data_IF_769775984477
#
_entry.id   IF_769775984477
#
_cell.length_a   1.000
_cell.length_b   1.000
_cell.length_c   1.000
_cell.angle_alpha   90.00
_cell.angle_beta   90.00
_cell.angle_gamma   90.00
#
_symmetry.space_group_name_H-M   'P 1'
#
loop_
_entity.id
_entity.type
_entity.pdbx_description
1 polymer ?
#
# COMPACT_ATOMS: atom_id res chain seq x y z
N UNK A 1 12.30 16.87 7.95
CA UNK A 1 11.67 15.35 8.44
C UNK A 1 11.41 14.28 7.07
N UNK A 2 12.17 13.59 6.85
CA UNK A 2 11.34 12.70 5.44
C UNK A 2 10.14 12.01 5.79
N UNK A 3 8.99 12.08 5.74
CA UNK A 3 7.72 11.14 6.02
C UNK A 3 8.38 9.68 5.37
N UNK A 4 8.72 8.87 6.53
CA UNK A 4 8.97 7.29 5.96
C UNK A 4 7.56 6.77 5.89
N UNK A 5 7.06 7.46 4.98
CA UNK A 5 5.84 6.84 4.85
C UNK A 5 5.72 5.15 3.84
N UNK A 6 6.18 4.11 5.18
CA UNK A 6 5.30 2.94 4.46
C UNK A 6 6.77 2.13 4.85
N UNK A 7 5.94 1.09 6.09
CA UNK A 7 7.24 -0.13 6.63
C UNK A 7 7.04 -0.90 4.43
N UNK A 8 8.42 -1.37 4.39
CA UNK A 8 8.42 -1.82 3.25
C UNK A 8 7.80 -2.77 2.67
N UNK A 9 6.41 -2.33 2.12
CA UNK A 9 4.72 -2.64 1.78
C UNK A 9 4.75 -3.82 1.30
N UNK A 10 6.11 -4.32 0.84
CA UNK A 10 5.87 -6.21 0.29
C UNK A 10 5.61 -7.08 1.35
N UNK A 11 5.58 -7.01 2.34
CA UNK A 11 5.58 -8.11 3.39
C UNK A 11 3.82 -8.24 3.66
N UNK A 12 3.42 -6.54 3.94
CA UNK A 12 2.54 -6.35 4.42
C UNK A 12 0.95 -6.77 3.46
N UNK A 13 0.98 -6.33 2.37
CA UNK A 13 0.62 -6.96 0.86
C UNK A 13 0.60 -8.35 0.47
N UNK A 14 1.31 -9.00 0.65
CA UNK A 14 1.30 -10.82 0.42
C UNK A 14 1.49 -11.45 1.76
N UNK A 15 1.46 -10.73 2.65
CA UNK A 15 0.49 -11.75 3.81
C UNK A 15 -1.01 -11.34 3.61
N UNK A 16 -1.65 -10.19 3.80
CA UNK A 16 -2.63 -10.17 3.72
C UNK A 16 -3.54 -10.32 2.74
N UNK A 17 -2.41 -11.04 1.39
CA UNK A 17 -3.51 -11.65 0.39
C UNK A 17 -3.46 -13.11 0.52
N UNK A 18 -2.19 -13.45 0.73
CA UNK A 18 -2.34 -14.93 0.66
C UNK A 18 -1.48 -15.87 2.09
N UNK A 19 -1.55 -14.50 3.34
CA UNK A 19 -1.10 -15.32 4.65
C UNK A 19 -1.81 -16.30 5.11
N UNK A 20 -3.23 -16.24 4.37
CA UNK A 20 -4.62 -16.58 5.34
C UNK A 20 -4.26 -18.70 4.51
N UNK A 21 -3.62 -19.04 3.23
CA UNK A 21 -3.55 -20.10 2.93
C UNK A 21 -2.64 -21.17 3.63
N UNK A 22 -1.77 -20.45 4.65
CA UNK A 22 -0.90 -20.99 5.28
C UNK A 22 -1.41 -21.43 6.43
N UNK A 23 -0.97 -22.62 6.74
CA UNK A 23 -1.41 -23.48 8.29
C UNK A 23 -1.02 -22.85 8.75
N UNK A 24 -1.38 -23.13 10.49
CA UNK A 24 -0.29 -22.77 11.56
C UNK A 24 0.87 -23.40 12.07
N UNK A 25 1.72 -22.35 12.26
CA UNK A 25 3.18 -22.98 12.53
C UNK A 25 3.95 -22.80 11.17
N UNK A 26 3.38 -22.28 9.89
CA UNK A 26 4.30 -22.88 8.65
C UNK A 26 5.29 -21.76 8.38
N UNK A 27 6.30 -21.78 7.99
CA UNK A 27 7.22 -20.57 7.63
C UNK A 27 7.22 -20.22 6.66
N UNK A 28 7.66 -19.15 5.98
CA UNK A 28 7.55 -18.79 5.05
C UNK A 28 8.34 -17.36 4.76
N UNK A 29 8.48 -16.61 3.10
CA UNK A 29 9.47 -15.54 3.48
C UNK A 29 8.74 -14.75 2.31
N UNK A 30 8.83 -13.72 2.33
CA UNK A 30 8.41 -12.34 1.76
C UNK A 30 9.08 -12.16 -0.05
N UNK A 31 8.39 -12.59 -0.63
CA UNK A 31 8.97 -12.76 -2.47
C UNK A 31 9.65 -11.64 -2.76
N UNK A 32 9.74 -10.12 -1.96
CA UNK A 32 10.16 -9.39 -2.27
C UNK A 32 11.62 -8.77 -1.66
N UNK A 33 11.51 -8.91 0.09
CA UNK A 33 12.85 -8.54 0.29
C UNK A 33 12.86 -9.21 1.53
N UNK A 34 12.60 -11.00 0.86
CA UNK A 34 12.94 -12.38 1.82
C UNK A 34 12.71 -12.18 3.18
N UNK A 35 12.61 -11.19 3.75
CA UNK A 35 12.00 -11.43 5.26
C UNK A 35 11.27 -12.60 5.67
N UNK A 36 11.81 -13.17 6.87
CA UNK A 36 10.86 -14.74 7.08
C UNK A 36 9.84 -14.18 8.12
N UNK A 37 8.60 -15.06 8.18
CA UNK A 37 7.52 -14.66 8.99
C UNK A 37 7.11 -16.60 8.94
N UNK A 38 6.11 -16.27 9.88
CA UNK A 38 5.47 -17.52 10.60
C UNK A 38 4.19 -17.03 10.75
N UNK A 39 2.90 -18.43 10.48
CA UNK A 39 1.73 -18.27 10.35
C UNK A 39 1.70 -18.78 11.86
N UNK A 40 0.92 -17.21 13.05
CA UNK A 40 0.92 -17.85 13.82
C UNK A 40 -0.67 -18.69 14.56
N UNK A 41 -1.60 -17.95 13.41
CA UNK A 41 -2.75 -18.42 13.66
C UNK A 41 -3.71 -17.72 12.59
N UNK A 42 -4.75 -17.59 13.25
CA UNK A 42 -6.17 -16.88 12.37
C UNK A 42 -5.97 -15.38 12.32
N UNK A 43 -5.25 -15.21 11.46
CA UNK A 43 -4.70 -13.56 11.13
C UNK A 43 -3.72 -13.20 11.78
N UNK A 44 -2.94 -14.10 12.61
CA UNK A 44 -1.56 -13.75 13.10
C UNK A 44 -0.76 -14.07 12.45
N UNK A 45 0.89 -13.41 12.82
CA UNK A 45 1.93 -13.77 11.67
C UNK A 45 2.74 -13.50 12.63
N UNK A 46 4.01 -14.08 12.41
CA UNK A 46 4.87 -13.45 13.54
C UNK A 46 6.16 -13.08 12.35
N UNK A 47 7.26 -12.20 12.57
CA UNK A 47 8.27 -11.80 11.70
C UNK A 47 9.45 -12.79 12.67
N UNK A 48 10.34 -12.46 11.54
CA UNK A 48 11.95 -13.42 12.03
C UNK A 48 12.61 -12.22 13.17
N UNK A 49 12.45 -11.17 13.09
CA UNK A 49 12.51 -10.62 14.27
C UNK A 49 11.63 -10.48 15.91
N UNK A 50 10.68 -11.92 15.71
CA UNK A 50 10.58 -11.90 17.23
C UNK A 50 8.58 -11.03 17.59
N UNK A 51 8.79 -9.64 16.29
CA UNK A 51 7.76 -9.25 16.29
C UNK A 51 6.29 -10.35 15.69
N UNK A 52 5.18 -9.85 16.70
CA UNK A 52 3.97 -9.92 16.30
C UNK A 52 2.77 -8.90 15.39
N UNK A 53 2.47 -9.85 14.77
CA UNK A 53 1.24 -8.69 13.67
C UNK A 53 -0.24 -9.40 13.69
N UNK A 54 -1.62 -8.97 14.11
CA UNK A 54 -2.49 -9.02 13.72
C UNK A 54 -3.06 -8.60 12.52
N UNK A 55 -3.82 -9.36 11.69
CA UNK A 55 -4.85 -9.00 10.86
C UNK A 55 -5.65 -8.07 11.50
N UNK A 56 -5.94 -7.14 10.75
CA UNK A 56 -7.28 -5.59 11.38
C UNK A 56 -7.54 -5.48 10.14
N UNK A 57 -8.85 -4.24 10.24
CA UNK A 57 -9.67 -3.74 8.83
C UNK A 57 -9.67 -2.77 10.16
N UNK A 58 -9.80 -1.42 9.35
CA UNK A 58 -9.85 -0.25 8.99
C UNK A 58 -11.44 -0.43 8.35
N UNK A 59 -12.67 0.07 9.01
CA UNK A 59 -13.91 0.25 8.31
C UNK A 59 -13.90 2.21 8.19
N UNK A 60 -14.25 2.51 7.18
CA UNK A 60 -14.96 3.65 6.92
C UNK A 60 -16.31 3.33 6.43
N UNK A 61 -16.88 4.58 5.70
CA UNK A 61 -18.42 4.87 5.54
C UNK A 61 -18.52 3.76 4.67
N UNK A 62 -18.04 3.56 3.29
CA UNK A 62 -18.30 3.04 1.80
C UNK A 62 -17.16 1.67 1.90
N UNK A 63 -16.42 1.31 2.59
CA UNK A 63 -15.31 0.55 2.19
C UNK A 63 -14.56 0.00 3.70
N UNK A 64 -13.97 -1.56 3.65
CA UNK A 64 -12.84 -1.70 4.54
C UNK A 64 -11.55 -2.10 3.90
N UNK A 65 -10.52 -1.43 4.55
CA UNK A 65 -9.07 -1.75 4.44
C UNK A 65 -8.79 -2.74 5.93
N UNK A 66 -8.05 -3.51 4.98
CA UNK A 66 -7.45 -4.44 5.75
C UNK A 66 -5.67 -4.36 5.97
N UNK A 67 -4.97 -4.30 6.80
CA UNK A 67 -3.89 -3.81 7.48
C UNK A 67 -3.20 -5.49 8.35
N UNK A 68 -2.15 -5.07 8.74
CA UNK A 68 -1.29 -5.86 9.79
C UNK A 68 -0.87 -4.17 10.81
N UNK A 69 -1.77 -4.89 12.14
CA UNK A 69 -1.54 -4.06 13.10
C UNK A 69 -0.09 -4.94 13.96
N UNK A 70 1.15 -4.24 14.04
CA UNK A 70 1.93 -4.67 15.22
C UNK A 70 0.59 -5.10 16.79
N UNK A 71 1.06 -6.33 17.68
CA UNK A 71 0.38 -6.74 19.03
C UNK A 71 0.56 -5.81 19.73
N UNK A 72 1.19 -4.88 19.70
CA UNK A 72 1.84 -4.06 20.72
C UNK A 72 1.27 -3.09 20.72
N UNK A 73 0.49 -2.83 19.57
CA UNK A 73 -0.44 -1.58 19.47
C UNK A 73 -0.22 -0.66 19.03
N UNK A 74 1.15 -0.80 17.91
CA UNK A 74 1.39 0.59 17.11
C UNK A 74 0.25 0.36 15.64
N UNK A 75 -1.03 1.30 15.51
CA UNK A 75 -1.58 1.50 14.63
C UNK A 75 -0.46 1.96 12.80
N UNK A 76 -0.65 1.56 11.69
CA UNK A 76 -0.13 1.99 10.40
C UNK A 76 -0.54 3.44 10.57
N UNK A 77 0.11 4.43 9.73
CA UNK A 77 -0.61 5.50 9.07
C UNK A 77 -1.53 5.78 8.36
N UNK A 78 -2.53 6.03 8.24
CA UNK A 78 -4.21 6.73 8.15
C UNK A 78 -3.61 6.82 6.15
N UNK A 79 -2.88 7.40 5.91
CA UNK A 79 -2.44 7.93 4.44
C UNK A 79 -2.42 6.05 3.78
N UNK A 80 -2.07 5.25 4.54
CA UNK A 80 -1.78 3.90 3.89
C UNK A 80 -2.96 3.29 3.22
N UNK A 81 -4.43 3.71 3.31
CA UNK A 81 -5.22 3.20 2.64
C UNK A 81 -5.62 3.97 1.48
N UNK A 82 -5.32 4.67 1.23
CA UNK A 82 -5.12 5.81 -0.01
C UNK A 82 -4.35 5.37 -0.88
N UNK A 83 -3.07 5.53 -0.44
CA UNK A 83 -1.97 4.70 -1.42
C UNK A 83 -2.22 3.56 -2.29
N UNK A 84 -3.10 2.12 -1.30
CA UNK A 84 -3.54 0.71 -2.07
C UNK A 84 -4.62 1.14 -2.89
N UNK A 85 -5.69 2.40 -2.46
CA UNK A 85 -6.58 2.21 -3.38
C UNK A 85 -5.83 3.31 -4.89
N UNK A 86 -5.42 4.05 -4.87
CA UNK A 86 -4.64 4.90 -5.99
C UNK A 86 -3.96 3.71 -6.63
N UNK A 87 -2.87 3.07 -5.87
CA UNK A 87 -2.33 1.65 -6.86
C UNK A 87 -3.40 0.63 -7.32
N UNK A 88 -4.34 0.27 -7.06
CA UNK A 88 -5.06 -0.93 -7.53
C UNK A 88 -6.41 -0.46 -7.93
N UNK A 89 -6.69 0.97 -7.76
CA UNK A 89 -8.04 1.14 -9.01
C UNK A 89 -7.74 2.68 -9.95
N UNK A 90 -7.02 4.03 -8.80
CA UNK A 90 -6.46 4.77 -9.50
C UNK A 90 -6.56 4.83 -11.25
N UNK A 91 -5.36 3.71 -11.59
CA UNK A 91 -5.08 3.65 -13.14
C UNK A 91 -6.93 3.12 -13.77
N UNK A 92 -7.86 2.64 -13.33
CA UNK A 92 -9.27 3.13 -13.59
C UNK A 92 -10.58 3.62 -13.56
N UNK A 93 -9.84 5.31 -12.32
CA UNK A 93 -10.38 5.69 -12.37
C UNK A 93 -10.73 6.79 -13.11
N UNK A 94 -11.55 7.61 -13.17
CA UNK A 94 -12.27 8.78 -14.21
C UNK A 94 -11.40 10.19 -13.53
N UNK A 95 -11.07 10.99 -14.57
CA UNK A 95 -10.68 12.19 -14.11
C UNK A 95 -11.67 13.01 -13.20
N UNK A 96 -10.91 13.59 -12.22
CA UNK A 96 -12.08 13.96 -11.15
C UNK A 96 -11.43 14.14 -9.77
N UNK A 97 -12.30 15.02 -8.75
CA UNK A 97 -12.30 15.14 -7.37
C UNK A 97 -12.66 13.41 -6.70
N UNK A 98 -12.41 12.49 -6.10
CA UNK A 98 -13.09 11.63 -4.98
C UNK A 98 -12.65 11.78 -3.59
N UNK A 99 -13.57 11.27 -2.98
CA UNK A 99 -13.04 10.76 -1.46
C UNK A 99 -12.69 9.63 -1.15
N UNK A 100 -11.29 9.32 -0.54
CA UNK A 100 -11.26 7.95 0.18
C UNK A 100 -12.50 7.48 0.51
N UNK A 101 -12.65 6.21 0.34
CA UNK A 101 -13.93 5.66 1.27
C UNK A 101 -13.59 5.13 2.14
N UNK A 102 -12.57 4.86 2.87
CA UNK A 102 -12.00 4.68 4.31
C UNK A 102 -11.78 5.58 5.09
N UNK A 103 -11.04 6.56 4.62
CA UNK A 103 -10.61 7.86 5.59
C UNK A 103 -10.84 9.13 5.41
N UNK A 104 -12.03 9.01 4.02
CA UNK A 104 -12.33 10.50 3.57
C UNK A 104 -11.77 11.64 2.71
N UNK A 105 -10.05 11.55 3.24
CA UNK A 105 -8.95 12.30 2.41
C UNK A 105 -9.65 12.67 0.72
N UNK A 106 -9.70 14.09 0.61
CA UNK A 106 -9.96 14.39 -0.59
C UNK A 106 -8.91 14.21 -1.93
N UNK A 107 -8.96 13.66 -2.75
CA UNK A 107 -8.01 13.65 -4.01
C UNK A 107 -8.30 14.17 -5.15
N UNK A 108 -7.47 14.66 -5.78
CA UNK A 108 -8.34 14.59 -7.17
C UNK A 108 -6.97 13.45 -7.99
N UNK A 109 -7.73 13.08 -8.98
CA UNK A 109 -7.38 12.21 -9.93
C UNK A 109 -6.91 12.88 -11.94
N UNK A 110 -6.19 12.99 -12.17
CA UNK A 110 -6.08 13.53 -13.29
C UNK A 110 -4.90 12.63 -14.23
N UNK A 111 -5.52 12.90 -15.78
CA UNK A 111 -4.07 11.99 -16.56
C UNK A 111 -3.21 12.98 -17.09
N UNK A 112 -1.81 13.16 -16.69
CA UNK A 112 -0.68 13.78 -17.44
C UNK A 112 -0.10 13.29 -18.41
N UNK A 113 0.99 13.75 -19.16
CA UNK A 113 1.81 13.47 -19.95
C UNK A 113 2.82 13.43 -19.31
N UNK A 114 3.64 12.54 -18.89
CA UNK A 114 5.47 12.34 -18.64
C UNK A 114 6.21 11.42 -19.53
N UNK A 115 7.65 12.22 -19.49
CA UNK A 115 8.10 11.41 -20.80
C UNK A 115 7.61 10.70 -21.66
N UNK A 116 6.23 11.30 -22.46
CA UNK A 116 5.64 10.62 -23.19
C UNK A 116 4.29 9.52 -23.40
N UNK A 117 4.53 9.09 -21.74
CA UNK A 117 4.01 8.62 -21.58
C UNK A 117 2.70 9.12 -20.63
N UNK A 118 1.13 8.55 -20.90
CA UNK A 118 0.00 8.64 -20.07
C UNK A 118 0.44 7.87 -18.55
N UNK A 119 -0.32 8.88 -17.79
CA UNK A 119 0.27 8.58 -16.30
C UNK A 119 -0.59 8.87 -15.91
N UNK A 120 -1.74 8.28 -14.78
CA UNK A 120 -2.40 8.73 -13.54
C UNK A 120 -1.56 9.50 -12.72
N UNK A 121 -2.01 10.57 -12.34
CA UNK A 121 -1.99 11.94 -11.14
C UNK A 121 -2.70 12.40 -10.17
N UNK A 122 -2.16 12.16 -8.95
CA UNK A 122 -3.28 12.13 -7.88
C UNK A 122 -2.73 13.06 -7.12
N UNK A 123 -3.35 14.10 -6.45
CA UNK A 123 -3.45 15.64 -6.21
C UNK A 123 -4.45 15.27 -4.71
N UNK A 124 -3.97 15.81 -3.61
CA UNK A 124 -4.56 16.28 -2.46
C UNK A 124 -4.41 17.83 -1.84
N UNK A 125 -5.08 18.20 -0.80
CA UNK A 125 -4.28 19.31 0.04
C UNK A 125 -2.74 18.97 0.33
N UNK A 126 -2.56 19.65 0.72
CA UNK A 126 -0.85 19.79 1.64
C UNK A 126 -0.10 18.73 1.22
N UNK A 127 -0.32 18.32 0.07
CA UNK A 127 0.89 17.08 -0.57
C UNK A 127 1.96 18.40 -1.15
N UNK A 128 3.17 18.12 -1.25
CA UNK A 128 4.11 18.82 -1.35
C UNK A 128 4.61 18.57 -3.28
N UNK A 129 4.13 17.69 -3.58
CA UNK A 129 4.09 17.14 -4.94
C UNK A 129 3.09 16.07 -5.25
N UNK A 130 2.66 16.46 -6.60
CA UNK A 130 1.75 14.92 -7.08
C UNK A 130 2.49 13.73 -7.11
N UNK A 131 1.47 12.61 -7.20
CA UNK A 131 1.87 11.65 -6.97
C UNK A 131 1.44 10.92 -8.01
N UNK A 132 2.34 9.89 -8.52
CA UNK A 132 1.99 8.73 -9.97
C UNK A 132 2.51 7.52 -9.23
N UNK A 133 1.68 6.61 -10.40
CA UNK A 133 2.22 4.85 -10.17
C UNK A 133 3.51 4.83 -10.95
N UNK A 134 4.31 4.30 -10.38
CA UNK A 134 6.00 3.91 -11.03
C UNK A 134 5.69 2.02 -11.05
N UNK A 135 5.69 1.80 -12.38
CA UNK A 135 5.98 0.31 -12.17
C UNK A 135 6.97 -0.26 -11.73
N UNK A 136 6.83 -1.00 -10.96
CA UNK A 136 8.10 -2.03 -10.26
C UNK A 136 8.28 -3.23 -10.89
N UNK A 137 9.61 -3.89 -10.72
CA UNK A 137 9.45 -4.90 -11.68
C UNK A 137 8.94 -6.55 -11.01
N UNK A 138 8.00 -6.21 -9.64
CA UNK A 138 7.31 -7.30 -9.33
C UNK A 138 5.72 -6.94 -8.68
N UNK A 139 5.63 -5.18 -8.37
CA UNK A 139 4.81 -4.67 -7.97
C UNK A 139 4.47 -2.80 -8.29
N UNK A 140 3.32 -2.57 -8.76
CA UNK A 140 3.92 -1.22 -8.53
C UNK A 140 3.94 -0.25 -7.14
N UNK A 141 4.25 0.99 -7.17
CA UNK A 141 4.29 1.86 -6.08
C UNK A 141 3.93 3.24 -6.42
N UNK A 142 3.72 3.90 -5.27
CA UNK A 142 3.55 5.53 -5.62
C UNK A 142 4.73 5.92 -5.69
N UNK A 143 5.00 7.14 -6.49
CA UNK A 143 6.61 8.43 -6.23
C UNK A 143 5.93 9.49 -6.66
N UNK A 144 6.76 10.37 -6.65
CA UNK A 144 6.49 11.59 -6.81
C UNK A 144 6.32 11.83 -8.57
N UNK A 145 5.75 12.93 -8.84
CA UNK A 145 5.68 13.44 -10.36
C UNK A 145 7.52 13.37 -10.85
N UNK A 146 8.31 14.02 -10.13
CA UNK A 146 9.94 14.13 -9.91
C UNK A 146 10.87 13.39 -10.02
N UNK A 147 10.27 12.31 -9.71
CA UNK A 147 10.82 10.60 -9.26
C UNK A 147 10.39 9.46 -10.19
N UNK A 148 9.55 10.01 -11.22
CA UNK A 148 8.58 8.82 -12.05
C UNK A 148 9.86 8.72 -13.35
N UNK A 149 10.39 7.52 -13.35
CA UNK A 149 10.97 6.96 -14.45
C UNK A 149 10.33 5.74 -15.60
N UNK A 150 10.40 6.05 -16.82
CA UNK A 150 9.45 5.49 -17.50
C UNK A 150 9.84 4.02 -17.61
N UNK A 151 9.06 3.07 -18.26
CA UNK A 151 9.63 1.77 -18.13
C UNK A 151 10.54 1.67 -19.11
N UNK A 152 11.53 0.57 -18.68
CA UNK A 152 13.10 0.54 -19.66
C UNK A 152 12.38 -0.93 -20.52
N UNK A 153 12.44 -1.02 -21.64
CA UNK A 153 12.31 -1.86 -22.68
C UNK A 153 13.25 -3.01 -22.53
#
# INVERSE_FOLDING_TARGET
MRERVILADCCEDWIIEWGGFYAAGREFACPECATGWAKGGPGRFARDDGREFARRERSGPEAAFPFLASVDGQEPDVERCCAKILIGHGPGMADGRFACPVCGTQWERRTDRLHGFRVPVFVKPGLDEPLTIQPGRRRPFLVAMSEYSPPRD
#
